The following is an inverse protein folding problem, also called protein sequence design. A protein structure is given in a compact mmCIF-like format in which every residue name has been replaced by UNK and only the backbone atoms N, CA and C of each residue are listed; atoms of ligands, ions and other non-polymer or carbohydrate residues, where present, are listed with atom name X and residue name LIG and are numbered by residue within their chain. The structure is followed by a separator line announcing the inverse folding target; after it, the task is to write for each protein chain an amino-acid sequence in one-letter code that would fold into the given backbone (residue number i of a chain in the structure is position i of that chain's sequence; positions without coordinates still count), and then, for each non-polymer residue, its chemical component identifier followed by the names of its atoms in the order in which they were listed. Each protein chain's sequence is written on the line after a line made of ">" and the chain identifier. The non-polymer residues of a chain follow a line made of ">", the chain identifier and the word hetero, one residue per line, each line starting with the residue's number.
data_IF_370186381941
#
_entry.id   IF_370186381941
#
_cell.length_a   1.000
_cell.length_b   1.000
_cell.length_c   1.000
_cell.angle_alpha   90.00
_cell.angle_beta   90.00
_cell.angle_gamma   90.00
#
_symmetry.space_group_name_H-M   'P 1'
#
loop_
_entity.id
_entity.type
_entity.pdbx_description
1 polymer ?
#
# COMPACT_ATOMS: atom_id res chain seq x y z
N UNK A 1 -9.79 15.73 5.05
CA UNK A 1 -8.92 14.31 5.52
C UNK A 1 -7.86 14.25 6.60
N UNK A 2 -8.60 13.45 7.58
CA UNK A 2 -7.10 13.39 8.84
C UNK A 2 -6.58 12.30 7.87
N UNK A 3 -5.02 11.93 8.47
CA UNK A 3 -4.49 10.92 7.76
C UNK A 3 -3.25 11.21 8.77
N UNK A 4 -2.80 9.60 9.02
CA UNK A 4 -1.71 9.59 10.14
C UNK A 4 -0.79 8.37 8.78
N UNK A 5 0.58 8.79 9.17
CA UNK A 5 1.82 8.22 8.11
C UNK A 5 2.61 7.81 9.17
N UNK A 6 2.90 6.47 8.95
CA UNK A 6 3.79 5.77 9.78
C UNK A 6 5.40 5.22 8.82
N UNK A 7 5.85 6.43 9.44
CA UNK A 7 7.49 6.11 8.40
C UNK A 7 8.80 5.02 9.29
N UNK A 8 9.57 5.15 9.19
CA UNK A 8 10.90 4.33 9.60
C UNK A 8 11.91 4.66 9.16
N UNK A 9 13.05 4.45 9.59
CA UNK A 9 14.20 4.67 9.52
C UNK A 9 14.79 3.64 8.55
N UNK A 10 14.53 2.19 8.45
CA UNK A 10 14.90 1.72 7.69
C UNK A 10 13.64 0.43 7.22
N UNK A 11 13.83 -0.58 6.65
CA UNK A 11 12.92 -1.58 6.02
C UNK A 11 13.42 -2.47 7.48
N UNK A 12 11.46 -3.01 7.66
CA UNK A 12 11.57 -4.17 9.09
C UNK A 12 11.77 -3.11 10.36
N UNK A 13 11.48 -2.02 9.92
CA UNK A 13 11.39 -1.40 11.85
C UNK A 13 9.76 -1.13 12.18
N UNK A 14 9.08 -2.07 12.12
CA UNK A 14 7.95 -2.67 12.55
C UNK A 14 6.66 -2.04 12.22
N UNK A 15 6.75 -1.11 11.22
CA UNK A 15 6.18 0.00 10.29
C UNK A 15 4.79 -0.53 10.32
N UNK A 16 4.64 -1.87 9.89
CA UNK A 16 3.22 -2.55 9.49
C UNK A 16 2.58 -2.84 10.60
N UNK A 17 3.63 -3.20 11.89
CA UNK A 17 2.44 -3.81 13.57
C UNK A 17 2.16 -2.57 13.79
N UNK A 18 3.07 -1.40 13.45
CA UNK A 18 2.24 -0.41 14.32
C UNK A 18 1.03 0.54 13.84
N UNK A 19 1.43 0.37 12.32
CA UNK A 19 -0.17 0.62 11.32
C UNK A 19 -1.09 -0.49 11.53
N UNK A 20 -0.67 -1.32 11.90
CA UNK A 20 -1.76 -2.75 12.53
C UNK A 20 -2.26 -2.00 13.81
N UNK A 21 -1.34 -1.68 14.82
CA UNK A 21 -1.98 -1.38 16.17
C UNK A 21 -2.71 0.24 16.54
N UNK A 22 -2.34 0.97 15.21
CA UNK A 22 -2.98 2.14 15.06
C UNK A 22 -4.65 1.66 14.46
N UNK A 23 -4.83 1.40 13.12
CA UNK A 23 -6.37 0.71 12.91
C UNK A 23 -6.57 0.18 13.86
N UNK A 24 -6.19 -0.58 14.75
CA UNK A 24 -7.34 -1.04 15.79
C UNK A 24 -7.56 -0.15 16.77
N UNK A 25 -6.85 0.56 17.29
CA UNK A 25 -6.54 1.39 18.05
C UNK A 25 -8.42 2.53 18.14
N UNK A 26 -7.71 3.08 16.97
CA UNK A 26 -8.61 4.32 16.36
C UNK A 26 -10.40 3.38 15.82
N UNK A 27 -9.91 2.57 15.87
CA UNK A 27 -11.19 1.96 15.21
C UNK A 27 -12.08 1.43 16.85
N UNK A 28 -11.45 1.05 17.87
CA UNK A 28 -11.65 0.47 19.09
C UNK A 28 -12.39 2.06 19.34
N UNK A 29 -11.98 3.20 19.36
CA UNK A 29 -12.16 4.95 19.42
C UNK A 29 -13.95 5.29 18.57
N UNK A 30 -13.90 4.34 17.92
CA UNK A 30 -15.39 4.74 17.03
C UNK A 30 -14.94 5.50 15.77
N UNK A 31 -13.70 5.64 15.20
CA UNK A 31 -13.42 6.10 13.78
C UNK A 31 -13.17 5.04 12.82
N UNK A 32 -14.07 5.24 11.83
CA UNK A 32 -14.55 4.42 10.29
C UNK A 32 -12.86 4.65 9.83
N UNK A 33 -12.12 3.97 10.32
CA UNK A 33 -10.41 3.78 9.78
C UNK A 33 -9.92 3.32 8.66
N UNK A 34 -9.44 3.50 7.67
CA UNK A 34 -8.56 2.60 6.70
C UNK A 34 -7.30 2.67 6.78
N UNK A 35 -6.51 1.12 6.40
CA UNK A 35 -5.55 1.87 6.10
C UNK A 35 -4.73 1.73 4.61
N UNK A 36 -4.09 2.32 4.41
CA UNK A 36 -3.27 2.70 2.69
C UNK A 36 -1.31 2.12 2.70
N UNK A 37 -1.52 1.85 1.78
CA UNK A 37 0.10 1.40 1.33
C UNK A 37 -0.15 2.08 0.11
N UNK A 38 0.13 3.12 -0.47
CA UNK A 38 0.20 3.21 -2.35
C UNK A 38 1.60 2.04 -2.98
N UNK A 39 2.42 1.95 -2.48
CA UNK A 39 3.41 0.87 -3.23
C UNK A 39 3.60 -0.26 -1.99
N UNK A 40 3.60 -1.57 -1.82
CA UNK A 40 3.93 -2.77 -1.60
C UNK A 40 4.91 -3.75 -2.45
N UNK A 41 5.78 -4.32 -1.57
CA UNK A 41 6.75 -4.99 -2.59
C UNK A 41 6.65 -6.59 -1.61
N UNK A 42 5.84 -7.48 -1.88
CA UNK A 42 5.91 -8.92 -1.24
C UNK A 42 5.44 -10.05 -2.20
N UNK A 43 6.29 -11.20 -1.67
CA UNK A 43 5.93 -12.29 -2.69
C UNK A 43 4.34 -12.68 -2.95
N UNK A 44 4.18 -13.17 -1.48
CA UNK A 44 2.72 -13.52 -1.17
C UNK A 44 1.62 -12.65 -0.93
N UNK A 45 0.48 -12.72 -1.14
CA UNK A 45 -0.21 -11.51 -1.56
C UNK A 45 -1.58 -12.30 -1.20
N UNK A 46 -2.61 -11.42 -0.09
CA UNK A 46 -3.72 -11.86 -0.05
C UNK A 46 -4.56 -11.43 -1.49
N UNK A 47 -5.97 -12.48 -1.15
CA UNK A 47 -6.80 -12.52 -2.21
C UNK A 47 -8.07 -11.67 -1.45
N UNK A 48 -8.30 -10.29 -2.22
CA UNK A 48 -9.71 -9.61 -2.12
C UNK A 48 -10.78 -10.52 -1.92
N UNK A 49 -11.83 -10.06 -1.56
CA UNK A 49 -13.13 -10.91 -1.89
C UNK A 49 -13.37 -10.30 -2.61
N UNK A 50 -13.23 -9.74 -3.91
CA UNK A 50 -13.57 -9.30 -5.05
C UNK A 50 -12.70 -9.96 -6.33
N UNK A 51 -11.77 -11.14 -5.88
CA UNK A 51 -10.34 -11.47 -6.61
C UNK A 51 -9.67 -10.79 -6.80
N UNK A 52 -9.35 -9.65 -6.46
CA UNK A 52 -7.57 -8.82 -6.10
C UNK A 52 -6.96 -9.10 -5.90
N UNK A 53 -5.65 -8.91 -5.75
CA UNK A 53 -4.66 -9.48 -4.99
C UNK A 53 -3.80 -7.87 -4.70
N UNK A 54 -3.80 -8.23 -3.08
CA UNK A 54 -3.10 -7.14 -2.00
C UNK A 54 -2.01 -7.46 -1.23
N UNK A 55 -1.28 -6.90 -0.93
CA UNK A 55 -0.18 -7.31 0.39
C UNK A 55 -0.80 -8.04 1.25
N UNK A 56 -0.27 -8.66 2.33
CA UNK A 56 -1.01 -9.19 3.58
C UNK A 56 -1.22 -8.63 4.63
N UNK A 57 0.21 -8.13 4.59
CA UNK A 57 0.24 -6.11 5.50
C UNK A 57 -0.92 -5.73 5.84
N UNK A 58 -1.55 -5.17 4.66
CA UNK A 58 -2.59 -4.22 4.28
C UNK A 58 -4.12 -5.07 4.73
N UNK A 59 -4.12 -6.52 4.26
CA UNK A 59 -5.34 -7.25 4.53
C UNK A 59 -5.00 -7.24 6.52
N UNK A 60 -3.98 -7.41 6.99
CA UNK A 60 -4.46 -7.40 8.18
C UNK A 60 -4.16 -6.16 9.14
N UNK A 61 -4.09 -5.24 8.30
CA UNK A 61 -4.54 -3.92 8.95
C UNK A 61 -5.71 -3.50 8.76
N UNK A 62 -6.36 -4.03 7.63
CA UNK A 62 -8.00 -3.65 7.28
C UNK A 62 -8.53 -4.35 8.29
N UNK A 63 -8.33 -6.10 8.68
CA UNK A 63 -9.11 -6.75 9.63
C UNK A 63 -8.83 -6.15 11.29
N UNK A 64 -7.92 -5.16 10.97
CA UNK A 64 -7.49 -4.75 12.63
C UNK A 64 -8.28 -3.49 12.94
N UNK A 65 -8.87 -2.72 11.37
CA UNK A 65 -9.68 -1.79 11.28
C UNK A 65 -11.48 -1.89 11.71
N UNK A 66 -11.20 -3.66 11.37
CA UNK A 66 -12.67 -4.31 11.34
C UNK A 66 -13.16 -3.73 9.80
N UNK A 67 -12.79 -3.69 8.94
CA UNK A 67 -13.48 -3.21 7.33
C UNK A 67 -12.48 -4.45 6.44
N UNK A 68 -13.38 -4.55 5.29
CA UNK A 68 -13.51 -5.59 4.62
C UNK A 68 -11.75 -5.29 3.65
N UNK A 69 -11.08 -6.16 3.52
CA UNK A 69 -9.50 -5.88 2.64
C UNK A 69 -9.91 -5.36 1.19
N UNK A 70 -9.70 -4.34 0.45
CA UNK A 70 -9.94 -3.47 -0.91
C UNK A 70 -8.63 -3.71 -1.69
N UNK A 71 -8.94 -3.63 -2.73
CA UNK A 71 -7.19 -3.25 -3.73
C UNK A 71 -6.91 -1.90 -3.43
N UNK A 72 -7.84 -0.99 -3.14
CA UNK A 72 -7.48 0.89 -3.00
C UNK A 72 -6.60 0.93 -1.51
N UNK A 73 -6.86 -0.38 -0.92
CA UNK A 73 -5.69 -0.14 -0.02
C UNK A 73 -4.01 0.01 0.07
N UNK A 74 -3.91 -0.98 -1.28
CA UNK A 74 -2.88 -1.36 -1.44
C UNK A 74 -2.76 -1.36 -3.42
N UNK A 75 -2.98 -0.07 -3.65
CA UNK A 75 -3.13 -0.27 -4.85
C UNK A 75 -2.19 -0.69 -5.97
N UNK A 76 -1.06 -0.46 -6.03
CA UNK A 76 0.53 -1.15 -6.54
C UNK A 76 1.10 -2.03 -5.52
N UNK A 77 1.22 -3.58 -6.11
CA UNK A 77 1.84 -4.81 -5.27
C UNK A 77 2.80 -5.15 -6.61
N UNK A 78 4.16 -5.34 -5.65
CA UNK A 78 5.18 -5.77 -6.75
C UNK A 78 5.55 -7.50 -6.17
N UNK A 79 5.57 -7.84 -6.88
CA UNK A 79 6.09 -9.42 -6.50
C UNK A 79 7.26 -9.87 -7.30
N UNK A 80 8.48 -9.68 -6.48
CA UNK A 80 9.67 -10.24 -6.73
C UNK A 80 9.61 -11.17 -7.29
N UNK A 81 10.52 -11.80 -9.04
CA UNK A 81 10.63 -13.00 -9.42
C UNK A 81 11.88 -13.62 -9.62
N UNK A 82 13.06 -12.89 -9.26
CA UNK A 82 14.36 -13.04 -9.04
C UNK A 82 14.83 -12.40 -10.55
N UNK A 83 16.50 -12.47 -10.82
CA UNK A 83 16.96 -11.61 -11.84
C UNK A 83 16.63 -10.41 -11.84
N UNK A 84 16.05 -9.20 -10.92
CA UNK A 84 16.01 -7.85 -10.92
C UNK A 84 14.17 -7.53 -11.54
N UNK A 85 13.87 -8.54 -11.36
CA UNK A 85 12.34 -8.37 -11.96
C UNK A 85 11.34 -8.73 -11.09
N UNK A 86 10.47 -7.74 -11.59
CA UNK A 86 8.87 -8.16 -10.65
C UNK A 86 7.41 -8.19 -11.29
N UNK A 87 6.69 -8.98 -10.79
CA UNK A 87 5.29 -8.92 -11.58
C UNK A 87 4.72 -7.30 -10.95
N UNK A 88 4.27 -6.80 -11.69
CA UNK A 88 3.46 -5.74 -11.36
C UNK A 88 1.66 -5.91 -11.41
N UNK A 89 1.31 -6.08 -10.00
CA UNK A 89 0.06 -5.94 -9.60
C UNK A 89 -0.78 -4.56 -9.46
N UNK A 90 -1.44 -4.19 -10.79
CA UNK A 90 -1.93 -2.72 -10.65
C UNK A 90 -3.71 -3.14 -10.09
N UNK A 91 -3.98 -2.34 -9.12
CA UNK A 91 -5.70 -2.54 -8.78
C UNK A 91 -5.70 -3.73 -8.83
N UNK A 92 -5.47 -5.14 -7.85
CA UNK A 92 -5.22 -6.18 -7.65
C UNK A 92 -5.14 -7.02 -9.21
N UNK A 93 -4.77 -6.73 -10.33
CA UNK A 93 -4.42 -7.71 -11.30
C UNK A 93 -3.35 -7.30 -11.70
N UNK A 94 -2.88 -8.53 -11.96
CA UNK A 94 -1.55 -8.66 -12.65
C UNK A 94 -1.70 -8.05 -14.14
N UNK A 95 -0.47 -7.18 -14.72
CA UNK A 95 -0.50 -6.16 -15.77
C UNK A 95 0.95 -6.49 -16.46
N UNK A 96 1.59 -6.71 -15.57
CA UNK A 96 2.91 -6.93 -16.54
C UNK A 96 3.95 -7.42 -15.72
N UNK A 97 5.69 -7.94 -16.11
CA UNK A 97 6.93 -8.26 -15.81
C UNK A 97 8.07 -7.13 -16.04
N UNK A 98 8.67 -6.83 -14.91
CA UNK A 98 9.48 -5.59 -15.25
C UNK A 98 10.31 -5.80 -14.56
N UNK A 99 11.90 -5.24 -14.95
CA UNK A 99 13.02 -4.79 -14.46
C UNK A 99 12.49 -3.65 -13.74
N UNK A 100 13.70 -3.26 -12.75
CA UNK A 100 13.72 -2.03 -11.74
C UNK A 100 13.14 -0.91 -12.40
N UNK A 101 13.79 -0.56 -13.71
CA UNK A 101 14.51 0.21 -14.17
C UNK A 101 13.19 0.54 -15.09
N UNK A 102 12.92 -0.75 -15.64
CA UNK A 102 11.47 -0.36 -16.64
C UNK A 102 10.03 0.08 -15.99
N UNK A 103 10.09 -0.66 -14.71
CA UNK A 103 9.23 -0.65 -13.74
C UNK A 103 8.69 1.61 -13.86
N UNK A 104 9.99 2.17 -13.08
CA UNK A 104 9.71 3.48 -12.97
C UNK A 104 9.46 4.08 -14.51
N UNK A 105 9.87 3.71 -15.82
CA UNK A 105 9.86 4.54 -16.93
C UNK A 105 8.55 4.19 -17.30
N UNK A 106 8.05 2.92 -16.83
CA UNK A 106 6.11 2.31 -17.54
C UNK A 106 5.26 2.78 -16.66
N UNK A 107 5.24 2.79 -15.29
CA UNK A 107 4.53 2.73 -14.22
C UNK A 107 4.44 4.12 -13.74
N UNK A 108 5.48 4.62 -13.56
CA UNK A 108 5.40 5.84 -12.40
C UNK A 108 4.20 6.38 -12.71
N UNK A 109 3.53 7.35 -13.82
CA UNK A 109 2.31 8.13 -13.55
C UNK A 109 1.19 7.19 -13.55
N UNK A 110 1.12 6.09 -14.34
CA UNK A 110 -0.30 5.07 -13.55
C UNK A 110 -0.05 5.24 -12.08
N UNK A 111 1.35 4.66 -11.52
CA UNK A 111 1.32 4.37 -10.35
C UNK A 111 0.67 5.46 -9.70
N UNK A 112 0.81 6.83 -9.75
CA UNK A 112 0.67 8.13 -9.30
C UNK A 112 -1.12 7.77 -9.72
N UNK A 113 -1.69 7.80 -10.54
CA UNK A 113 -2.90 7.71 -10.74
C UNK A 113 -3.53 7.01 -10.33
N UNK A 114 -3.31 5.55 -10.28
CA UNK A 114 -4.06 4.92 -9.04
C UNK A 114 -4.16 5.04 -7.56
N UNK A 115 -3.08 5.31 -7.62
CA UNK A 115 -2.89 6.07 -5.87
C UNK A 115 -3.58 7.18 -5.20
N UNK A 116 -3.54 8.54 -6.33
CA UNK A 116 -4.51 9.18 -6.44
C UNK A 116 -5.95 8.93 -5.99
N UNK A 117 -6.09 8.27 -7.18
CA UNK A 117 -7.93 7.94 -7.31
C UNK A 117 -8.10 6.79 -5.99
N UNK A 118 -7.52 5.89 -6.01
CA UNK A 118 -7.74 4.86 -4.88
C UNK A 118 -7.80 5.71 -3.32
N UNK A 119 -6.58 7.09 -2.98
CA UNK A 119 -6.70 7.75 -1.85
C UNK A 119 -8.15 8.53 -1.98
N UNK A 120 -8.75 9.59 -2.75
CA UNK A 120 -9.88 9.86 -2.62
C UNK A 120 -11.04 9.21 -2.70
N UNK A 121 -11.09 7.72 -2.80
CA UNK A 121 -12.17 7.11 -2.67
C UNK A 121 -12.17 6.60 -1.35
N UNK A 122 -11.25 6.37 -1.04
CA UNK A 122 -10.89 5.90 0.80
C UNK A 122 -10.83 7.29 1.20
N UNK A 123 -10.72 8.55 0.91
CA UNK A 123 -11.10 9.44 1.51
C UNK A 123 -13.25 9.46 1.64
N UNK A 124 -13.75 9.20 0.80
CA UNK A 124 -14.80 9.56 0.57
C UNK A 124 -15.26 8.54 1.70
N UNK A 125 -15.26 7.59 1.82
CA UNK A 125 -15.87 6.15 2.80
C UNK A 125 -15.48 6.31 4.64
N UNK A 126 -14.09 7.28 4.45
CA UNK A 126 -13.24 6.91 5.76
C UNK A 126 -13.09 8.04 6.75
N UNK A 127 -13.11 8.19 8.11
CA UNK A 127 -12.97 9.50 9.00
C UNK A 127 -11.38 9.77 8.83
N UNK A 128 -10.49 8.64 8.90
CA UNK A 128 -9.24 8.25 9.04
C UNK A 128 -8.41 7.45 7.99
N UNK A 129 -7.18 7.69 7.29
CA UNK A 129 -6.59 6.57 6.50
C UNK A 129 -5.40 6.63 7.28
N UNK A 130 -4.70 5.03 7.91
CA UNK A 130 -3.08 4.98 8.40
C UNK A 130 -2.39 4.86 7.01
N UNK A 131 -1.79 5.70 6.92
CA UNK A 131 -0.71 5.13 5.41
C UNK A 131 0.25 4.41 6.53
N UNK A 132 0.82 3.68 5.80
CA UNK A 132 2.19 2.51 5.93
C UNK A 132 3.32 3.19 5.09
N UNK A 133 4.48 3.96 5.40
CA UNK A 133 5.34 4.26 4.31
C UNK A 133 6.20 3.32 3.84
N UNK A 134 6.32 2.94 3.20
CA UNK A 134 7.61 2.31 2.19
C UNK A 134 8.67 2.89 2.76
N UNK A 135 10.01 1.74 3.17
CA UNK A 135 11.02 1.99 2.66
C UNK A 135 11.85 2.95 4.03
N UNK A 136 12.62 4.01 4.00
CA UNK A 136 13.33 5.32 5.30
C UNK A 136 12.80 6.37 3.85
N UNK A 137 11.96 7.31 4.86
CA UNK A 137 10.81 8.51 4.30
C UNK A 137 12.47 9.51 3.38
N UNK A 138 13.57 9.34 3.52
CA UNK A 138 15.24 9.60 3.90
C UNK A 138 15.79 9.33 2.49
N UNK A 139 14.97 8.91 1.28
CA UNK A 139 15.86 8.57 0.40
C UNK A 139 16.26 9.37 -0.55
N UNK A 140 16.76 10.26 -0.51
CA UNK A 140 16.95 11.77 -1.74
C UNK A 140 17.42 11.17 -3.36
N UNK A 141 18.18 9.92 -3.13
CA UNK A 141 18.36 9.51 -4.07
C UNK A 141 17.41 8.72 -5.20
N UNK A 142 16.11 8.90 -4.47
CA UNK A 142 14.95 8.29 -5.50
C UNK A 142 13.49 9.23 -5.62
N UNK A 143 13.76 10.70 -4.47
CA UNK A 143 12.65 11.38 -4.51
C UNK A 143 11.96 11.54 -5.65
N UNK A 144 12.54 11.64 -7.33
CA UNK A 144 12.03 11.91 -8.83
C UNK A 144 11.60 10.47 -8.97
N UNK A 145 10.81 9.49 -8.59
CA UNK A 145 10.72 8.39 -8.98
C UNK A 145 10.09 8.19 -7.44
N UNK A 146 9.43 8.40 -6.61
CA UNK A 146 9.07 8.29 -5.17
C UNK A 146 7.80 8.27 -5.53
N UNK A 147 6.82 7.43 -5.23
CA UNK A 147 5.51 6.94 -5.07
C UNK A 147 4.33 7.12 -3.70
#
# INVERSE_FOLDING_TARGET
>A
MKAIMVVGTTSHAGKSLISTALCRLLSRQGWRVCPFKGQNMALNAYVTPNGGEIGHAQAVQAWAAGVIPCVEMNPILLKPQGDMTSQVILMGKAVGKVSAGEYYEKYFDKGWQVIEESLRRLTNEFDLVVCEGAGSPVEINIKHRDL
#
